data_IF_576197337734
#
_entry.id   IF_576197337734
#
_cell.length_a   1.000
_cell.length_b   1.000
_cell.length_c   1.000
_cell.angle_alpha   90.00
_cell.angle_beta   90.00
_cell.angle_gamma   90.00
#
_symmetry.space_group_name_H-M   'P 1'
#
loop_
_entity.id
_entity.type
_entity.pdbx_description
1 polymer ?
#
# COMPACT_ATOMS: atom_id res chain seq x y z
N UNK A 1 13.26 -0.42 10.37
CA UNK A 1 13.90 -1.16 9.03
C UNK A 1 13.10 -0.20 7.52
N UNK A 2 14.12 0.19 6.83
CA UNK A 2 13.92 1.08 5.67
C UNK A 2 13.61 0.56 4.65
N UNK A 3 12.89 -0.55 5.02
CA UNK A 3 12.09 -1.46 3.71
C UNK A 3 11.19 -2.55 4.41
N UNK A 4 9.80 -1.76 4.49
CA UNK A 4 8.63 -3.18 5.00
C UNK A 4 8.24 -3.59 3.98
N UNK A 5 8.52 -4.81 3.13
CA UNK A 5 7.41 -5.71 2.34
C UNK A 5 6.32 -5.90 3.20
N UNK A 6 6.40 -5.69 4.59
CA UNK A 6 5.52 -5.72 6.11
C UNK A 6 4.24 -4.51 5.21
N UNK A 7 4.33 -3.38 4.95
CA UNK A 7 3.18 -2.77 4.43
C UNK A 7 2.59 -3.21 3.24
N UNK A 8 3.09 -4.51 2.37
CA UNK A 8 2.00 -5.31 1.15
C UNK A 8 1.02 -6.27 2.36
N UNK A 9 1.04 -6.30 3.44
CA UNK A 9 0.31 -7.08 4.23
C UNK A 9 -1.27 -6.84 4.40
N UNK A 10 -0.77 -5.18 4.92
CA UNK A 10 -2.25 -4.48 5.08
C UNK A 10 -2.49 -3.91 3.83
N UNK A 11 -2.10 -3.77 2.88
CA UNK A 11 -2.49 -3.30 1.70
C UNK A 11 -2.93 -4.47 0.60
N UNK A 12 -2.68 -5.87 0.85
CA UNK A 12 -3.42 -6.91 0.46
C UNK A 12 -4.48 -7.09 0.46
N UNK A 13 -4.49 -7.06 2.88
CA UNK A 13 -5.48 -7.55 3.25
C UNK A 13 -6.54 -6.79 3.16
N UNK A 14 -6.61 -5.63 3.31
CA UNK A 14 -7.89 -4.83 3.04
C UNK A 14 -7.75 -4.31 1.71
N UNK A 15 -6.63 -4.32 0.49
CA UNK A 15 -6.98 -4.24 -1.09
C UNK A 15 -8.34 -5.40 -1.48
N UNK A 16 -7.55 -6.57 -1.53
CA UNK A 16 -8.27 -7.74 -2.04
C UNK A 16 -9.92 -7.76 -1.57
N UNK A 17 -10.42 -7.35 -0.30
CA UNK A 17 -11.53 -7.28 0.13
C UNK A 17 -12.56 -6.28 -0.51
N UNK A 18 -11.66 -5.26 -1.02
CA UNK A 18 -12.15 -3.71 -1.23
C UNK A 18 -11.56 -3.52 -2.61
N UNK A 19 -11.28 -4.67 -3.33
CA UNK A 19 -11.06 -4.41 -5.12
C UNK A 19 -12.05 -3.64 -6.08
N UNK A 20 -13.47 -4.01 -5.57
CA UNK A 20 -14.59 -3.19 -6.05
C UNK A 20 -14.67 -1.49 -5.91
N UNK A 21 -13.53 -1.15 -4.76
CA UNK A 21 -13.74 0.19 -5.12
C UNK A 21 -12.56 0.75 -4.95
N UNK A 22 -11.13 -0.28 -4.60
CA UNK A 22 -10.17 0.14 -4.69
C UNK A 22 -9.35 -0.25 -5.95
N UNK A 23 -8.52 0.27 -6.82
CA UNK A 23 -7.19 -0.79 -7.28
C UNK A 23 -6.46 -1.47 -6.69
N UNK A 24 -6.42 -2.16 -6.58
CA UNK A 24 -5.60 -3.29 -6.22
C UNK A 24 -4.27 -2.95 -5.80
N UNK A 25 -4.00 -3.40 -7.32
CA UNK A 25 -1.96 -2.86 -7.47
C UNK A 25 -1.46 -1.48 -7.24
N UNK A 26 -2.54 -0.45 -7.58
CA UNK A 26 -2.04 0.67 -7.34
C UNK A 26 -1.97 0.72 -5.73
N UNK A 27 -3.06 0.04 -4.82
CA UNK A 27 -2.94 0.18 -2.97
C UNK A 27 -1.09 -0.39 -2.95
N UNK A 28 -1.01 -1.72 -3.47
CA UNK A 28 0.09 -2.39 -3.64
C UNK A 28 1.39 -1.34 -3.56
N UNK A 29 1.65 -0.66 -4.72
CA UNK A 29 2.56 -0.28 -5.38
C UNK A 29 2.43 1.46 -4.01
N UNK A 30 1.47 1.75 -4.26
CA UNK A 30 1.24 3.13 -3.06
C UNK A 30 1.77 2.67 -1.52
N UNK A 31 1.30 1.76 -1.42
CA UNK A 31 2.19 1.54 0.16
C UNK A 31 3.46 0.89 0.53
N UNK A 32 3.90 1.05 -0.49
CA UNK A 32 5.88 1.23 -0.43
C UNK A 32 6.35 1.79 -1.48
N UNK A 33 5.41 3.09 -2.66
CA UNK A 33 6.43 3.94 -2.93
C UNK A 33 6.87 4.91 -2.13
N UNK A 34 6.56 4.90 -1.14
CA UNK A 34 7.15 6.28 -0.41
C UNK A 34 8.51 5.67 0.56
N UNK A 35 8.58 4.17 0.46
CA UNK A 35 10.53 3.94 0.82
C UNK A 35 11.54 4.38 -0.17
N UNK A 36 10.73 4.80 -1.24
CA UNK A 36 12.23 5.07 -1.79
C UNK A 36 13.04 6.76 -1.76
N UNK A 37 12.46 7.47 -0.71
CA UNK A 37 13.34 8.01 -0.26
C UNK A 37 14.29 7.55 0.86
N UNK A 38 13.83 6.51 2.12
CA UNK A 38 15.37 6.15 2.56
C UNK A 38 16.14 5.32 2.12
N UNK A 39 15.27 4.52 0.96
CA UNK A 39 16.16 3.83 0.11
C UNK A 39 17.39 4.55 -0.39
N UNK A 40 17.10 6.08 -1.26
CA UNK A 40 18.02 7.01 -1.43
C UNK A 40 19.09 7.09 -0.71
N UNK A 41 18.44 6.99 0.52
CA UNK A 41 19.36 7.87 1.60
C UNK A 41 20.14 6.85 1.67
N UNK A 42 19.90 5.67 2.09
CA UNK A 42 21.05 4.67 2.38
C UNK A 42 21.55 4.11 1.11
N UNK A 43 21.68 4.32 -0.10
CA UNK A 43 21.91 3.60 -0.90
C UNK A 43 23.31 4.64 -1.44
N UNK A 44 22.65 6.04 -1.45
CA UNK A 44 23.96 7.19 -1.88
C UNK A 44 24.40 7.87 -0.90
N UNK A 45 24.35 7.59 0.60
CA UNK A 45 24.79 8.43 1.68
C UNK A 45 24.54 9.74 1.97
N UNK A 46 23.36 9.73 1.54
CA UNK A 46 23.12 11.46 1.61
C UNK A 46 23.17 12.02 2.47
N UNK A 47 23.57 13.27 2.67
CA UNK A 47 23.49 13.77 3.91
C UNK A 47 21.69 14.26 4.18
N UNK A 48 20.66 13.90 4.19
CA UNK A 48 19.20 14.15 4.24
C UNK A 48 18.72 13.21 5.41
N UNK A 49 17.60 13.18 6.42
CA UNK A 49 17.13 12.36 7.19
C UNK A 49 16.76 11.52 6.32
N UNK A 50 16.79 10.09 7.21
CA UNK A 50 16.34 8.95 6.93
C UNK A 50 14.86 9.06 6.42
N UNK A 51 13.88 9.20 7.01
CA UNK A 51 12.78 10.08 6.66
C UNK A 51 12.40 11.00 6.52
N UNK A 52 11.93 11.77 5.19
CA UNK A 52 12.00 13.20 5.07
C UNK A 52 10.49 13.61 4.41
N UNK A 53 10.51 14.44 3.68
CA UNK A 53 9.19 14.92 2.94
C UNK A 53 8.20 13.86 2.83
N UNK A 54 8.98 13.02 1.95
CA UNK A 54 7.76 11.80 1.66
C UNK A 54 6.98 10.98 2.41
N UNK A 55 7.55 11.17 3.49
CA UNK A 55 7.19 11.09 5.08
C UNK A 55 6.63 11.61 5.61
N UNK A 56 5.95 12.65 5.01
CA UNK A 56 4.96 13.45 5.07
C UNK A 56 3.46 13.34 4.88
N UNK A 57 1.91 13.22 5.34
CA UNK A 57 1.01 13.05 4.87
C UNK A 57 0.71 13.77 3.83
N UNK A 58 0.98 15.12 3.44
CA UNK A 58 0.97 15.93 2.49
C UNK A 58 1.56 15.55 1.09
N UNK A 59 3.00 15.00 1.01
CA UNK A 59 3.80 14.77 0.06
C UNK A 59 3.71 13.41 -0.41
N UNK A 60 3.29 12.71 0.87
CA UNK A 60 3.31 11.34 0.78
C UNK A 60 1.58 11.07 -0.47
N UNK A 61 0.54 11.76 0.05
CA UNK A 61 -0.92 11.91 -0.74
C UNK A 61 -0.09 12.49 -2.23
N UNK A 62 0.30 13.68 -2.40
CA UNK A 62 0.66 14.19 -3.72
C UNK A 62 1.62 12.69 -4.32
N UNK A 63 2.72 12.23 -4.44
CA UNK A 63 3.28 11.12 -4.72
C UNK A 63 2.38 9.80 -5.05
N UNK A 64 1.61 9.86 -3.88
CA UNK A 64 -0.20 8.46 -3.89
C UNK A 64 -0.76 9.07 -5.30
N UNK A 65 -1.01 10.44 -5.39
CA UNK A 65 -2.17 10.91 -7.09
C UNK A 65 -1.33 10.66 -8.41
N UNK A 66 -0.03 11.16 -8.13
CA UNK A 66 1.12 11.29 -9.17
C UNK A 66 0.78 9.68 -9.86
N UNK A 67 1.33 8.67 -8.48
CA UNK A 67 1.37 7.24 -8.88
C UNK A 67 0.26 6.92 -9.39
N UNK A 68 -1.33 7.37 -8.65
CA UNK A 68 -2.34 6.62 -9.00
C UNK A 68 -2.76 7.19 -10.85
N UNK A 69 -2.36 8.56 -11.15
CA UNK A 69 -2.18 8.94 -12.43
C UNK A 69 -1.23 7.74 -13.32
N UNK A 70 -0.04 7.69 -12.83
CA UNK A 70 0.56 6.70 -13.83
C UNK A 70 0.05 5.11 -14.21
N UNK A 71 -0.69 4.49 -12.69
CA UNK A 71 -1.04 3.50 -12.80
C UNK A 71 -2.75 3.34 -13.65
N UNK A 72 -3.14 4.03 -13.88
CA UNK A 72 -4.16 4.24 -14.81
C UNK A 72 -4.01 4.63 -16.07
N UNK A 73 -3.00 5.41 -16.65
CA UNK A 73 -2.38 5.63 -17.78
C UNK A 73 -1.65 4.13 -18.04
N UNK A 74 -1.05 3.14 -17.69
CA UNK A 74 -1.05 1.86 -17.88
C UNK A 74 -1.97 0.80 -17.62
N UNK A 75 -2.77 1.17 -16.87
CA UNK A 75 -3.96 -0.05 -16.67
C UNK A 75 -4.35 -0.86 -18.08
N UNK A 76 -4.56 0.06 -19.57
CA UNK A 76 -5.33 -0.44 -21.01
C UNK A 76 -3.84 -2.33 -21.08
N UNK A 77 -2.43 -1.33 -20.69
CA UNK A 77 -1.62 -2.46 -20.81
C UNK A 77 -1.43 -3.79 -19.76
N UNK A 78 -1.72 -3.21 -18.69
CA UNK A 78 -1.57 -4.22 -17.49
C UNK A 78 -3.23 -4.83 -16.93
N UNK A 79 -4.01 -4.53 -17.06
CA UNK A 79 -4.99 -4.97 -17.03
C UNK A 79 -5.26 -6.32 -17.20
N UNK A 80 -5.65 -7.00 -18.37
CA UNK A 80 -4.99 -7.75 -18.43
C UNK A 80 -4.27 -9.29 -17.46
N UNK A 81 -2.85 -9.17 -17.21
CA UNK A 81 -2.31 -9.04 -15.92
C UNK A 81 -3.23 -9.48 -14.73
N UNK A 82 -3.67 -7.97 -14.53
CA UNK A 82 -4.22 -7.53 -12.81
C UNK A 82 -5.55 -8.65 -12.79
N UNK A 83 -6.63 -8.82 -14.03
CA UNK A 83 -7.49 -9.45 -14.02
C UNK A 83 -6.67 -10.96 -14.40
N UNK A 84 -6.09 -11.38 -14.69
CA UNK A 84 -5.56 -12.76 -15.01
C UNK A 84 -5.32 -13.69 -13.11
N UNK A 85 -4.79 -12.42 -12.63
CA UNK A 85 -4.37 -12.47 -11.17
C UNK A 85 -5.50 -12.37 -10.14
N UNK A 86 -6.33 -12.05 -10.60
CA UNK A 86 -7.70 -11.45 -10.17
C UNK A 86 -7.69 -10.54 -8.85
N UNK A 87 -6.61 -9.68 -9.25
CA UNK A 87 -6.67 -8.34 -8.35
C UNK A 87 -7.46 -7.08 -8.48
N UNK A 88 -8.27 -7.19 -9.91
CA UNK A 88 -9.33 -6.12 -9.93
C UNK A 88 -10.50 -7.08 -10.02
N UNK A 89 -11.74 -6.21 -10.07
CA UNK A 89 -13.10 -6.63 -10.07
C UNK A 89 -13.23 -6.46 -11.65
N UNK A 90 -14.14 -7.39 -12.16
CA UNK A 90 -14.52 -7.34 -13.26
C UNK A 90 -14.92 -6.17 -14.44
N UNK A 91 -15.51 -5.17 -13.52
CA UNK A 91 -16.39 -3.55 -13.97
C UNK A 91 -14.66 -3.29 -13.97
N UNK A 92 -14.63 -2.05 -15.01
CA UNK A 92 -13.69 -1.39 -15.36
C UNK A 92 -13.84 -0.19 -14.26
N UNK A 93 -12.48 0.41 -13.28
CA UNK A 93 -12.53 0.92 -12.14
C UNK A 93 -11.82 2.72 -12.83
N UNK A 94 -13.12 3.85 -12.81
CA UNK A 94 -12.94 4.86 -13.30
C UNK A 94 -11.34 5.70 -12.68
N UNK A 95 -10.69 6.31 -13.43
CA UNK A 95 -9.57 7.11 -12.85
C UNK A 95 -9.95 8.08 -11.52
N UNK A 96 -10.68 8.20 -11.22
CA UNK A 96 -10.86 8.12 -9.50
C UNK A 96 -10.51 7.25 -8.90
N UNK A 97 -10.58 6.59 -9.16
CA UNK A 97 -10.44 5.39 -8.28
C UNK A 97 -9.02 4.96 -7.83
N UNK A 98 -8.56 5.32 -8.75
CA UNK A 98 -6.73 5.03 -8.99
C UNK A 98 -6.06 6.55 -8.23
N UNK A 99 -6.24 7.41 -8.28
CA UNK A 99 -5.82 8.49 -7.96
C UNK A 99 -6.16 8.76 -6.16
N UNK A 100 -7.35 8.29 -5.80
CA UNK A 100 -7.72 8.07 -4.28
C UNK A 100 -7.40 6.75 -3.90
N UNK A 101 -6.78 5.53 -4.85
CA UNK A 101 -6.09 4.42 -4.03
C UNK A 101 -4.88 4.85 -3.82
N UNK A 102 -4.03 5.56 -4.81
CA UNK A 102 -2.86 6.10 -4.72
C UNK A 102 -2.23 6.56 -3.19
N UNK A 103 -3.35 7.14 -3.33
CA UNK A 103 -3.47 8.41 -2.09
C UNK A 103 -3.33 7.87 -0.96
N UNK A 104 -4.41 7.11 -1.09
CA UNK A 104 -4.45 6.00 0.29
C UNK A 104 -3.35 4.57 0.73
N UNK A 105 -3.20 4.50 -0.36
CA UNK A 105 -1.90 3.71 0.17
C UNK A 105 -0.69 4.39 0.84
N UNK A 106 -0.18 5.76 -0.39
CA UNK A 106 0.64 6.54 0.18
C UNK A 106 0.24 6.78 1.86
N UNK A 107 -0.48 7.83 1.87
CA UNK A 107 -0.82 8.29 3.30
C UNK A 107 -1.18 7.28 4.38
N UNK A 108 -1.71 6.14 3.81
CA UNK A 108 -1.75 4.67 5.29
C UNK A 108 -0.41 4.15 5.38
N UNK A 109 0.79 3.96 4.53
CA UNK A 109 2.02 3.75 4.87
C UNK A 109 2.69 4.63 5.37
N UNK A 110 2.42 6.50 5.72
CA UNK A 110 2.93 7.12 6.94
C UNK A 110 2.37 7.23 7.86
N UNK A 111 0.99 6.83 7.86
CA UNK A 111 0.36 6.41 8.92
C UNK A 111 0.78 5.44 9.55
N UNK A 112 1.01 4.17 8.97
CA UNK A 112 1.59 2.79 9.78
C UNK A 112 3.05 2.65 10.35
N UNK A 113 4.29 4.08 9.39
CA UNK A 113 5.52 4.63 9.96
C UNK A 113 5.46 5.62 11.24
N UNK A 114 4.53 6.42 11.06
CA UNK A 114 4.44 7.58 12.05
C UNK A 114 4.94 7.15 13.81
N UNK A 115 4.21 6.17 14.36
CA UNK A 115 4.33 5.45 15.67
C UNK A 115 5.80 5.09 15.76
N UNK A 116 6.48 4.63 14.66
CA UNK A 116 7.58 3.48 15.05
C UNK A 116 8.98 4.91 14.77
N UNK A 117 9.22 5.99 14.21
CA UNK A 117 10.14 6.66 13.76
C UNK A 117 9.92 8.49 14.27
N UNK A 118 10.94 8.31 14.91
CA UNK A 118 10.96 10.04 15.34
C UNK A 118 11.21 11.05 14.78
N UNK A 119 11.85 11.04 13.75
CA UNK A 119 12.22 11.51 12.88
C UNK A 119 11.53 11.99 11.31
N UNK A 120 10.37 11.26 11.71
CA UNK A 120 9.02 11.16 10.50
C UNK A 120 8.54 12.56 10.88
N UNK A 121 7.70 13.24 9.77
CA UNK A 121 7.23 14.59 10.18
C UNK A 121 5.88 14.36 9.63
N UNK A 122 5.10 13.69 10.39
CA UNK A 122 3.54 13.90 9.28
C UNK A 122 2.87 14.41 9.09
N UNK A 123 3.07 15.56 10.02
CA UNK A 123 2.35 16.94 9.52
C UNK A 123 2.85 18.55 9.27
N UNK A 124 3.95 18.17 9.04
CA UNK A 124 4.99 19.24 7.78
C UNK A 124 3.86 20.54 7.62
N UNK A 125 4.52 21.80 7.97
CA UNK A 125 5.00 22.11 8.98
C UNK A 125 5.70 22.11 9.94
N UNK A 126 4.76 21.62 10.76
CA UNK A 126 5.33 21.00 12.30
C UNK A 126 5.94 20.23 12.33
N UNK A 127 7.56 20.16 12.73
CA UNK A 127 8.48 19.56 12.84
C UNK A 127 8.76 18.05 13.61
N UNK A 128 8.07 18.04 14.73
CA UNK A 128 7.49 16.93 15.64
C UNK A 128 6.64 15.41 15.17
N UNK A 129 6.55 14.66 15.58
CA UNK A 129 5.93 13.21 15.10
C UNK A 129 5.15 13.31 16.88
N UNK A 130 3.76 13.68 16.47
CA UNK A 130 2.96 13.42 17.19
C UNK A 130 2.43 12.09 17.16
N UNK A 131 2.87 11.48 16.79
CA UNK A 131 2.11 9.88 16.70
C UNK A 131 3.22 8.98 17.19
N UNK A 132 4.51 9.58 17.04
CA UNK A 132 5.66 8.53 18.17
C UNK A 132 5.41 8.25 19.17
N UNK A 133 4.75 6.79 19.06
CA UNK A 133 4.88 5.75 20.15
C UNK A 133 5.36 4.45 20.05
N UNK A 134 6.38 4.40 19.97
CA UNK A 134 7.37 3.29 19.39
C UNK A 134 7.29 2.02 20.15
N UNK A 135 6.45 2.06 21.79
CA UNK A 135 6.02 1.00 22.45
C UNK A 135 4.55 0.32 21.40
N UNK A 136 4.36 0.74 20.13
CA UNK A 136 3.20 0.28 19.53
C UNK A 136 4.28 -0.59 18.24
N UNK A 137 5.26 -0.55 18.31
CA UNK A 137 6.44 -1.46 16.87
C UNK A 137 5.87 -2.99 17.00
N UNK A 138 5.80 -3.54 18.34
CA UNK A 138 5.74 -4.83 18.21
C UNK A 138 4.09 -5.19 17.32
N UNK A 139 3.56 -4.17 17.57
CA UNK A 139 1.83 -4.27 17.10
C UNK A 139 1.36 -3.96 16.12
N UNK A 140 1.89 -2.68 15.36
CA UNK A 140 2.06 -2.06 13.88
C UNK A 140 2.61 -3.59 12.85
N UNK A 141 4.21 -4.41 13.54
CA UNK A 141 4.78 -5.24 12.97
C UNK A 141 3.55 -6.41 12.39
N UNK A 142 3.45 -6.91 13.56
CA UNK A 142 2.12 -7.77 14.24
C UNK A 142 0.99 -7.51 12.88
N UNK A 143 0.41 -6.50 13.37
CA UNK A 143 -1.20 -6.00 11.74
C UNK A 143 -0.50 -6.05 10.84
N UNK A 144 0.72 -5.68 10.43
CA UNK A 144 1.27 -6.32 9.50
C UNK A 144 1.05 -7.40 8.78
N UNK A 145 2.07 -8.42 9.45
CA UNK A 145 2.13 -9.88 9.10
C UNK A 145 0.69 -10.43 9.32
N UNK A 146 -0.22 -10.10 10.41
CA UNK A 146 -1.34 -11.03 10.11
C UNK A 146 -2.67 -10.22 8.80
N UNK A 147 -2.38 -8.87 8.43
CA UNK A 147 -3.07 -8.67 7.85
C UNK A 147 -2.31 -9.47 6.32
N UNK A 148 -1.11 -9.67 6.16
CA UNK A 148 -0.63 -10.51 4.94
C UNK A 148 -1.24 -11.50 4.82
N UNK A 149 -0.93 -12.22 6.24
CA UNK A 149 -1.63 -13.97 5.74
C UNK A 149 -3.17 -13.84 6.04
N UNK A 150 -4.17 -12.89 6.08
CA UNK A 150 -5.61 -13.18 6.17
C UNK A 150 -5.81 -12.61 4.43
N UNK A 151 -4.84 -11.74 3.59
CA UNK A 151 -4.80 -11.54 2.61
C UNK A 151 -4.41 -12.34 1.77
N UNK A 152 -3.27 -13.07 1.93
CA UNK A 152 -2.80 -14.26 1.31
C UNK A 152 -4.09 -15.31 1.65
N UNK A 153 -4.66 -16.03 2.45
CA UNK A 153 -6.00 -16.70 2.60
C UNK A 153 -6.77 -16.59 1.76
N UNK A 154 -7.33 -15.12 1.51
CA UNK A 154 -8.44 -14.66 0.90
C UNK A 154 -7.91 -14.52 -0.79
N UNK A 155 -7.04 -14.17 -1.00
CA UNK A 155 -5.97 -14.46 -2.60
C UNK A 155 -6.44 -15.97 -2.93
N UNK A 156 -5.87 -16.94 -1.89
CA UNK A 156 -5.79 -18.41 -2.29
C UNK A 156 -7.19 -18.71 -2.89
N UNK A 157 -8.36 -18.18 -1.78
CA UNK A 157 -9.95 -18.83 -1.60
C UNK A 157 -10.45 -18.13 -3.05
N UNK A 158 -9.89 -16.71 -3.45
CA UNK A 158 -10.73 -16.21 -4.89
C UNK A 158 -10.36 -17.45 -6.10
N UNK A 159 -8.86 -18.21 -5.69
CA UNK A 159 -8.50 -19.10 -6.82
C UNK A 159 -9.53 -20.55 -7.04
N UNK A 160 -9.72 -21.29 -5.85
CA UNK A 160 -9.90 -22.42 -5.01
C UNK A 160 -11.85 -22.08 -5.23
N UNK A 161 -12.38 -21.18 -4.38
CA UNK A 161 -14.16 -21.23 -4.69
C UNK A 161 -14.58 -21.53 -5.93
N UNK A 162 -14.22 -20.96 -7.25
CA UNK A 162 -15.01 -21.27 -8.48
C UNK A 162 -14.97 -22.60 -9.45
N UNK A 163 -13.65 -23.15 -8.47
CA UNK A 163 -13.18 -25.10 -8.59
C UNK A 163 -14.09 -25.19 -8.16
N UNK A 164 -14.36 -25.56 -6.39
CA UNK A 164 -15.38 -25.95 -5.69
C UNK A 164 -16.81 -26.14 -6.01
N UNK A 165 -17.36 -24.40 -6.72
CA UNK A 165 -18.31 -24.61 -7.40
C UNK A 165 -18.59 -25.55 -8.46
N UNK A 166 -17.80 -25.52 -9.62
CA UNK A 166 -17.72 -26.28 -10.53
C UNK A 166 -17.85 -28.03 -10.72
N UNK A 167 -17.72 -28.23 -9.65
CA UNK A 167 -18.02 -29.64 -8.85
C UNK A 167 -19.59 -29.61 -9.08
N UNK A 168 -20.21 -30.85 -9.82
CA UNK A 168 -21.76 -31.14 -9.66
C UNK A 168 -21.99 -32.25 -8.43
N UNK A 169 -22.51 -31.64 -7.58
CA UNK A 169 -22.94 -32.34 -6.27
C UNK A 169 -23.71 -34.01 -6.76
N UNK A 170 -22.53 -34.88 -6.70
CA UNK A 170 -23.17 -36.46 -7.45
C UNK A 170 -24.56 -36.77 -6.59
#
# INVERSE_FOLDING_TARGET
MPFTPFHLGPALGLGLPLRRYLHVPTFLVASIIVDVEPLLVLVLGLSYPLHGYLHTFLFASLTGLALGYVMFSLDKLLNPVYRALRLVAEDSQGRKAFMVTGVLGAAFHVMLDSPLYRDIRPLFPFTQNPFYTPNLSLEVYSFCVWMGIIGIIYYVGLFVNPILKRQPSS
#
